data_IF_499473776756
#
_entry.id   IF_499473776756
#
_cell.length_a   1.000
_cell.length_b   1.000
_cell.length_c   1.000
_cell.angle_alpha   90.00
_cell.angle_beta   90.00
_cell.angle_gamma   90.00
#
_symmetry.space_group_name_H-M   'P 1'
#
loop_
_entity.id
_entity.type
_entity.pdbx_description
1 polymer ?
#
# COMPACT_ATOMS: atom_id res chain seq x y z
N UNK A 1 -22.35 -17.24 24.88
CA UNK A 1 -21.42 -16.75 24.18
C UNK A 1 -21.71 -17.22 22.67
N UNK A 2 -21.70 -15.72 22.15
CA UNK A 2 -22.57 -15.25 20.58
C UNK A 2 -21.34 -16.13 19.94
N UNK A 3 -21.37 -16.44 18.66
CA UNK A 3 -20.82 -17.51 17.74
C UNK A 3 -19.73 -16.34 17.33
N UNK A 4 -18.48 -17.04 17.04
CA UNK A 4 -17.97 -15.92 16.17
C UNK A 4 -17.52 -15.46 14.96
N UNK A 5 -17.70 -13.91 14.72
CA UNK A 5 -17.37 -13.74 13.59
C UNK A 5 -16.53 -14.35 12.45
N UNK A 6 -17.16 -15.04 11.48
CA UNK A 6 -16.28 -15.47 10.78
C UNK A 6 -16.13 -15.06 9.13
N UNK A 7 -14.56 -13.93 8.74
CA UNK A 7 -14.64 -13.52 8.54
C UNK A 7 -13.05 -13.87 7.15
N UNK A 8 -13.68 -13.81 5.76
CA UNK A 8 -12.79 -13.72 4.62
C UNK A 8 -12.12 -12.82 4.22
N UNK A 9 -10.82 -12.92 4.20
CA UNK A 9 -9.95 -11.56 3.64
C UNK A 9 -8.85 -11.94 2.77
N UNK A 10 -9.20 -11.46 1.02
CA UNK A 10 -8.97 -11.32 -0.03
C UNK A 10 -8.02 -10.30 -0.30
N UNK A 11 -6.72 -10.86 -0.46
CA UNK A 11 -5.80 -9.66 -0.93
C UNK A 11 -4.67 -9.80 -1.74
N UNK A 12 -5.30 -9.78 -3.41
CA UNK A 12 -4.54 -9.98 -4.37
C UNK A 12 -3.51 -9.17 -5.22
N UNK A 13 -2.18 -9.61 -4.83
CA UNK A 13 -0.90 -8.95 -5.30
C UNK A 13 -0.66 -9.58 -6.92
N UNK A 14 0.31 -8.84 -7.12
CA UNK A 14 0.77 -8.98 -8.58
C UNK A 14 0.90 -10.05 -8.90
N UNK A 15 2.04 -11.39 -8.21
CA UNK A 15 2.24 -12.59 -8.50
C UNK A 15 1.78 -13.60 -7.41
N UNK A 16 0.69 -13.36 -6.76
CA UNK A 16 0.12 -13.99 -5.42
C UNK A 16 -1.55 -13.60 -5.67
N UNK A 17 -1.85 -13.98 -4.83
CA UNK A 17 -3.42 -14.04 -3.66
C UNK A 17 -3.02 -15.01 -2.28
N UNK A 18 -2.82 -13.56 -1.37
CA UNK A 18 -2.84 -13.51 -0.14
C UNK A 18 -4.38 -13.78 0.43
N UNK A 19 -4.94 -15.12 0.91
CA UNK A 19 -5.96 -14.97 1.59
C UNK A 19 -5.83 -15.31 3.40
N UNK A 20 -6.50 -15.34 3.81
CA UNK A 20 -6.96 -15.33 5.75
C UNK A 20 -8.43 -15.70 5.79
N UNK A 21 -8.77 -16.52 6.38
CA UNK A 21 -9.86 -16.79 7.22
C UNK A 21 -9.87 -16.16 8.70
N UNK A 22 -10.29 -15.40 9.64
CA UNK A 22 -10.50 -14.89 11.41
C UNK A 22 -11.71 -15.45 11.48
N UNK A 23 -11.61 -16.04 12.86
CA UNK A 23 -12.66 -15.90 13.76
C UNK A 23 -12.46 -14.50 14.61
N UNK A 24 -13.24 -14.03 14.80
CA UNK A 24 -13.45 -12.47 15.22
C UNK A 24 -11.82 -11.61 15.51
N UNK A 25 -11.13 -11.73 16.13
CA UNK A 25 -9.70 -10.88 16.06
C UNK A 25 -8.94 -12.26 15.86
N UNK A 26 -9.09 -13.57 15.37
CA UNK A 26 -8.33 -14.20 15.56
C UNK A 26 -8.25 -14.98 14.17
N UNK A 27 -6.68 -14.46 13.45
CA UNK A 27 -6.24 -15.52 12.41
C UNK A 27 -5.77 -16.83 12.47
N UNK A 28 -6.96 -17.45 11.87
CA UNK A 28 -6.95 -18.92 11.93
C UNK A 28 -6.27 -19.60 10.55
N UNK A 29 -6.41 -19.29 9.61
CA UNK A 29 -5.56 -19.28 8.74
C UNK A 29 -5.52 -18.84 7.55
N UNK A 30 -4.34 -18.36 6.99
CA UNK A 30 -3.71 -17.61 6.02
C UNK A 30 -2.11 -18.33 5.06
N UNK A 31 -2.97 -18.30 3.67
CA UNK A 31 -2.30 -18.71 2.68
C UNK A 31 -1.82 -17.62 1.90
N UNK A 32 -0.72 -17.56 1.16
CA UNK A 32 -0.18 -16.63 0.29
C UNK A 32 -0.47 -18.17 -0.98
N UNK A 33 -0.82 -17.80 -2.27
CA UNK A 33 -1.17 -18.61 -3.46
C UNK A 33 -0.42 -18.34 -4.19
N UNK A 34 0.27 -18.52 -4.92
CA UNK A 34 1.48 -17.95 -5.71
C UNK A 34 1.07 -18.02 -7.34
N UNK A 35 0.91 -17.44 -8.05
CA UNK A 35 0.72 -17.88 -9.94
C UNK A 35 1.91 -17.55 -10.32
N UNK A 36 2.35 -18.73 -11.50
CA UNK A 36 3.10 -18.28 -12.40
C UNK A 36 3.16 -17.46 -13.12
N UNK A 37 4.38 -16.85 -13.70
CA UNK A 37 4.15 -15.60 -14.48
C UNK A 37 3.59 -16.42 -16.13
N UNK A 38 4.02 -17.52 -16.63
CA UNK A 38 3.72 -17.67 -17.94
C UNK A 38 1.93 -17.92 -17.43
N UNK A 39 1.07 -18.77 -16.75
CA UNK A 39 0.05 -18.43 -16.12
C UNK A 39 -0.77 -16.99 -16.20
N UNK A 40 -0.60 -15.73 -15.80
CA UNK A 40 -0.39 -14.75 -15.33
C UNK A 40 -0.53 -14.23 -17.06
N UNK A 41 0.14 -14.24 -18.16
CA UNK A 41 0.43 -13.63 -19.46
C UNK A 41 -0.66 -14.29 -20.01
N UNK A 42 -1.73 -15.36 -19.95
CA UNK A 42 -2.71 -15.77 -20.42
C UNK A 42 -3.94 -14.74 -20.51
N UNK A 43 -3.71 -13.84 -19.47
CA UNK A 43 -5.05 -12.94 -19.05
C UNK A 43 -4.93 -11.53 -19.89
N UNK A 44 -5.11 -10.73 -20.73
CA UNK A 44 -4.96 -9.55 -21.61
C UNK A 44 -5.55 -8.41 -20.56
N UNK A 45 -5.99 -8.41 -19.78
CA UNK A 45 -6.25 -7.21 -18.33
C UNK A 45 -6.43 -8.12 -17.31
N UNK A 46 -5.76 -6.96 -16.22
CA UNK A 46 -6.18 -7.62 -14.72
C UNK A 46 -7.59 -8.41 -14.44
N UNK A 47 -8.57 -7.55 -15.13
CA UNK A 47 -10.22 -7.99 -14.52
C UNK A 47 -10.51 -9.55 -15.46
N UNK A 48 -9.53 -9.64 -16.39
CA UNK A 48 -9.72 -11.20 -17.18
C UNK A 48 -9.64 -12.46 -15.93
N UNK A 49 -8.73 -11.94 -14.46
CA UNK A 49 -7.78 -12.61 -13.78
C UNK A 49 -8.90 -13.27 -12.67
N UNK A 50 -10.00 -12.73 -13.08
CA UNK A 50 -11.51 -12.52 -11.88
C UNK A 50 -11.57 -14.02 -11.84
N UNK A 51 -12.08 -14.95 -12.83
CA UNK A 51 -12.24 -16.28 -12.61
C UNK A 51 -11.08 -17.12 -11.65
N UNK A 52 -10.03 -17.23 -12.03
CA UNK A 52 -9.05 -17.82 -11.45
C UNK A 52 -8.64 -17.41 -10.45
N UNK A 53 -8.69 -16.28 -9.71
CA UNK A 53 -8.36 -15.87 -8.49
C UNK A 53 -9.66 -16.60 -7.89
N UNK A 54 -11.18 -15.90 -7.70
CA UNK A 54 -12.22 -16.83 -7.58
C UNK A 54 -12.09 -18.12 -6.94
N UNK A 55 -11.45 -18.89 -8.52
CA UNK A 55 -11.59 -20.92 -7.83
C UNK A 55 -10.36 -20.27 -6.52
N UNK A 56 -9.43 -20.05 -7.13
CA UNK A 56 -7.91 -20.12 -5.98
C UNK A 56 -8.92 -19.33 -4.24
N UNK A 57 -9.75 -19.06 -4.07
CA UNK A 57 -10.37 -18.67 -3.09
C UNK A 57 -11.61 -19.13 -2.69
N UNK A 58 -12.09 -20.42 -3.47
CA UNK A 58 -12.77 -21.35 -3.35
C UNK A 58 -12.04 -22.83 -2.88
N UNK A 59 -10.96 -22.68 -3.24
CA UNK A 59 -10.28 -24.36 -3.06
C UNK A 59 -9.58 -23.64 -2.19
N UNK A 60 -8.81 -22.49 -1.39
CA UNK A 60 -8.83 -22.29 -0.01
C UNK A 60 -9.56 -22.84 0.99
N UNK A 61 -10.86 -22.38 0.81
CA UNK A 61 -11.78 -22.60 1.46
C UNK A 61 -12.29 -24.17 1.74
N UNK A 62 -12.55 -24.96 0.53
CA UNK A 62 -12.42 -26.60 0.53
C UNK A 62 -11.13 -27.06 1.23
N UNK A 63 -10.14 -26.49 1.10
CA UNK A 63 -8.90 -27.15 1.89
C UNK A 63 -9.41 -27.37 3.07
N UNK A 64 -10.10 -26.51 3.67
CA UNK A 64 -10.00 -26.18 5.46
C UNK A 64 -11.33 -26.94 5.70
N UNK A 65 -11.82 -27.48 4.90
CA UNK A 65 -13.56 -28.19 5.16
C UNK A 65 -14.86 -27.03 4.78
N UNK A 66 -14.54 -25.73 4.83
CA UNK A 66 -15.36 -24.22 4.28
C UNK A 66 -15.88 -24.41 3.14
N UNK A 67 -16.88 -23.47 3.01
CA UNK A 67 -17.24 -23.08 1.65
C UNK A 67 -17.72 -21.45 2.01
N UNK A 68 -18.19 -20.79 0.80
CA UNK A 68 -18.24 -19.16 1.41
C UNK A 68 -19.27 -19.00 1.87
N UNK A 69 -20.50 -19.88 1.81
CA UNK A 69 -21.27 -19.79 2.59
C UNK A 69 -21.73 -19.54 4.38
N UNK A 70 -20.60 -20.58 4.74
CA UNK A 70 -20.00 -20.27 5.78
C UNK A 70 -19.75 -19.42 6.21
N UNK A 71 -19.20 -18.07 5.54
CA UNK A 71 -18.46 -16.57 5.94
C UNK A 71 -19.68 -15.91 6.68
N UNK A 72 -19.56 -14.60 7.61
CA UNK A 72 -20.34 -13.49 7.98
C UNK A 72 -20.12 -12.69 6.77
N UNK A 73 -18.80 -12.06 6.17
CA UNK A 73 -18.55 -11.46 5.90
C UNK A 73 -17.36 -11.95 4.59
N UNK A 74 -17.50 -11.10 3.60
CA UNK A 74 -15.97 -10.81 2.32
C UNK A 74 -15.60 -8.96 2.52
N UNK A 75 -14.30 -9.20 2.92
CA UNK A 75 -13.26 -8.12 2.75
C UNK A 75 -12.12 -8.40 1.77
N UNK A 76 -12.11 -7.44 0.60
CA UNK A 76 -11.59 -7.30 -0.12
C UNK A 76 -10.69 -6.01 -0.07
N UNK A 77 -9.23 -6.66 -0.92
CA UNK A 77 -8.27 -5.38 -0.58
C UNK A 77 -8.86 -4.52 -1.70
N UNK A 78 -8.59 -3.05 -1.51
CA UNK A 78 -9.01 -1.91 -2.64
C UNK A 78 -8.23 -1.19 -3.00
N UNK A 79 -8.40 -0.41 -4.21
CA UNK A 79 -7.60 0.49 -5.22
C UNK A 79 -8.47 0.89 -6.49
N UNK A 80 -7.66 1.78 -7.11
CA UNK A 80 -7.67 1.94 -8.79
C UNK A 80 -9.43 2.59 -8.97
N UNK A 81 -10.31 2.61 -8.01
CA UNK A 81 -11.15 3.52 -7.85
C UNK A 81 -10.78 5.32 -7.48
N UNK A 82 -11.73 6.06 -7.58
CA UNK A 82 -11.57 7.27 -7.10
C UNK A 82 -10.81 7.51 -5.94
N UNK A 83 -10.12 8.85 -5.49
CA UNK A 83 -9.71 9.00 -3.91
C UNK A 83 -10.80 8.97 -3.03
N UNK A 84 -10.21 8.28 -1.85
CA UNK A 84 -11.48 8.01 -1.22
C UNK A 84 -10.71 8.54 0.57
N UNK A 85 -12.14 8.31 1.52
CA UNK A 85 -11.89 8.95 2.95
C UNK A 85 -11.28 7.76 3.57
N UNK A 86 -10.29 7.81 4.33
CA UNK A 86 -10.13 6.35 4.72
C UNK A 86 -10.98 6.09 5.97
N UNK A 87 -10.44 4.64 6.07
CA UNK A 87 -11.66 3.75 7.00
C UNK A 87 -11.93 2.49 6.32
N UNK A 88 -13.34 2.25 6.83
CA UNK A 88 -14.13 0.77 6.14
C UNK A 88 -14.79 1.79 5.48
N UNK A 89 -14.87 0.93 4.20
CA UNK A 89 -16.21 1.02 2.95
C UNK A 89 -16.90 -0.15 2.38
N UNK A 90 -18.12 0.62 2.76
CA UNK A 90 -19.09 -0.44 2.22
C UNK A 90 -18.49 -0.82 0.81
N UNK A 91 -18.62 -2.31 0.28
CA UNK A 91 -18.44 -2.24 -1.43
C UNK A 91 -19.99 -2.77 -1.84
N UNK A 92 -20.88 -1.21 -2.47
CA UNK A 92 -21.07 -1.22 -3.71
C UNK A 92 -20.85 -1.44 -4.86
N UNK A 93 -22.12 -1.19 -5.89
CA UNK A 93 -21.87 -1.92 -7.26
C UNK A 93 -20.85 -0.39 -8.07
N UNK A 94 -21.35 0.87 -7.58
CA UNK A 94 -20.38 1.57 -7.99
C UNK A 94 -19.14 2.07 -7.70
N UNK A 95 -18.57 1.42 -6.50
CA UNK A 95 -17.13 1.30 -6.16
C UNK A 95 -16.51 0.39 -7.25
N UNK A 96 -17.36 -0.84 -7.49
CA UNK A 96 -17.00 -2.47 -7.85
C UNK A 96 -17.12 -1.25 -9.82
N UNK A 97 -17.75 -1.15 -10.11
CA UNK A 97 -17.46 -0.62 -11.30
C UNK A 97 -16.33 0.78 -11.44
N UNK A 98 -15.94 1.76 -10.84
CA UNK A 98 -15.23 2.61 -10.99
C UNK A 98 -13.84 1.74 -10.65
N UNK A 99 -13.93 0.97 -9.73
CA UNK A 99 -12.33 -0.08 -9.84
C UNK A 99 -12.51 -0.57 -10.81
N UNK A 100 -13.22 -1.11 -11.56
CA UNK A 100 -13.14 -2.33 -12.74
C UNK A 100 -12.61 -1.53 -13.79
N UNK A 101 -12.87 -0.06 -13.85
CA UNK A 101 -12.50 1.10 -15.20
C UNK A 101 -11.35 1.95 -14.79
N UNK A 102 -11.30 1.88 -13.57
CA UNK A 102 -9.29 1.94 -13.06
C UNK A 102 -9.62 4.08 -13.25
N UNK A 103 -10.88 4.02 -12.60
CA UNK A 103 -11.27 5.59 -12.22
C UNK A 103 -9.60 6.15 -11.59
N UNK A 104 -9.07 5.36 -10.89
CA UNK A 104 -8.07 5.87 -9.80
C UNK A 104 -6.95 6.40 -10.75
N UNK A 105 -6.75 6.00 -12.38
CA UNK A 105 -5.80 6.14 -13.32
C UNK A 105 -4.09 5.03 -12.63
N UNK A 106 -5.08 3.69 -12.33
CA UNK A 106 -3.71 2.86 -12.00
C UNK A 106 -4.72 1.70 -12.14
N UNK A 107 -3.70 0.58 -12.88
CA UNK A 107 -4.37 -0.48 -12.94
C UNK A 107 -3.47 -1.79 -12.17
N UNK A 108 -3.97 -2.00 -11.04
CA UNK A 108 -3.39 -2.70 -10.21
C UNK A 108 -4.19 -4.26 -9.71
N UNK A 109 -3.75 -5.22 -9.42
CA UNK A 109 -4.12 -6.56 -9.23
C UNK A 109 -4.94 -6.58 -7.60
N UNK A 110 -4.72 -5.67 -6.62
CA UNK A 110 -5.53 -5.21 -5.76
C UNK A 110 -6.53 -4.73 -5.97
N UNK A 111 -6.94 -4.68 -7.11
CA UNK A 111 -8.47 -4.06 -7.58
C UNK A 111 -9.50 -5.30 -7.75
N UNK A 112 -8.91 -6.53 -7.41
CA UNK A 112 -9.58 -7.60 -7.65
C UNK A 112 -10.09 -8.16 -6.44
N UNK A 113 -9.64 -7.37 -5.19
CA UNK A 113 -10.29 -8.11 -3.62
C UNK A 113 -11.50 -7.42 -4.17
N UNK A 114 -11.82 -5.85 -4.15
CA UNK A 114 -13.37 -5.61 -4.16
C UNK A 114 -13.95 -5.84 -4.83
N UNK A 115 -13.40 -6.59 -6.26
CA UNK A 115 -14.20 -7.33 -7.22
C UNK A 115 -15.21 -8.41 -6.78
N UNK A 116 -13.65 -9.83 -6.44
CA UNK A 116 -14.06 -10.66 -5.52
C UNK A 116 -15.16 -10.81 -4.49
N UNK A 117 -14.53 -9.68 -3.48
CA UNK A 117 -15.50 -10.02 -2.01
C UNK A 117 -17.19 -9.36 -3.21
N UNK A 118 -17.15 -8.55 -3.85
CA UNK A 118 -18.55 -8.60 -4.19
C UNK A 118 -19.21 -9.45 -4.95
N UNK A 119 -18.63 -9.99 -5.59
CA UNK A 119 -19.12 -11.28 -6.34
C UNK A 119 -19.41 -12.36 -5.40
N UNK A 120 -18.69 -12.77 -4.37
CA UNK A 120 -19.05 -13.34 -3.36
C UNK A 120 -20.39 -13.14 -2.15
N UNK A 121 -20.21 -12.02 -1.82
CA UNK A 121 -21.46 -10.84 -1.08
C UNK A 121 -22.22 -10.94 -1.76
N UNK A 122 -22.99 -10.54 -3.22
CA UNK A 122 -24.10 -10.55 -3.98
C UNK A 122 -24.37 -12.59 -4.35
N UNK A 123 -23.59 -13.16 -4.23
CA UNK A 123 -23.93 -14.62 -4.35
C UNK A 123 -24.05 -15.51 -3.43
N UNK A 124 -23.59 -14.98 -1.77
CA UNK A 124 -23.87 -15.28 -0.71
C UNK A 124 -24.96 -14.65 0.39
N UNK A 125 -25.21 -13.74 -0.02
CA UNK A 125 -26.26 -12.23 0.48
C UNK A 125 -25.28 -11.89 2.21
N UNK A 126 -23.73 -11.77 1.86
CA UNK A 126 -23.13 -11.54 2.96
C UNK A 126 -22.93 -9.80 2.77
N UNK A 127 -22.43 -9.34 4.34
CA UNK A 127 -22.18 -8.07 4.02
C UNK A 127 -20.39 -8.16 3.39
N UNK A 128 -20.10 -6.91 2.63
CA UNK A 128 -18.91 -6.98 1.89
C UNK A 128 -17.77 -5.62 1.89
N UNK A 129 -17.16 -4.97 2.24
CA UNK A 129 -16.27 -4.45 3.08
C UNK A 129 -14.56 -4.17 2.62
N UNK A 130 -14.47 -2.95 1.96
CA UNK A 130 -12.97 -2.53 1.73
C UNK A 130 -12.26 -1.90 2.80
N UNK A 131 -10.64 -2.07 2.85
CA UNK A 131 -10.27 -0.74 4.14
C UNK A 131 -9.04 -0.26 3.49
N UNK A 132 -9.16 1.13 3.91
CA UNK A 132 -7.63 1.76 3.80
C UNK A 132 -7.11 1.51 2.40
N UNK A 133 -7.98 1.51 1.31
CA UNK A 133 -6.91 1.51 -0.16
C UNK A 133 -6.07 2.78 -0.87
N UNK A 134 -5.24 2.16 -1.42
CA UNK A 134 -4.12 2.39 -1.61
C UNK A 134 -4.21 4.57 -2.34
N UNK A 135 -5.46 4.68 -2.36
CA UNK A 135 -6.10 5.91 -2.97
C UNK A 135 -6.73 6.93 -2.25
N UNK A 136 -6.24 5.88 -0.65
CA UNK A 136 -6.99 6.69 0.54
C UNK A 136 -6.70 8.49 0.08
N UNK A 137 -7.30 9.59 0.64
CA UNK A 137 -6.31 10.88 0.49
C UNK A 137 -6.67 11.65 1.49
N UNK A 138 -5.35 11.93 1.84
CA UNK A 138 -5.83 12.70 3.35
C UNK A 138 -4.75 14.17 3.04
N UNK A 139 -3.79 14.52 2.50
CA UNK A 139 -2.88 15.09 2.03
C UNK A 139 -3.24 16.81 2.15
N UNK A 140 -2.74 17.51 2.94
CA UNK A 140 -3.02 19.08 3.08
C UNK A 140 -2.71 19.15 1.68
N UNK A 141 -3.49 20.38 2.21
CA UNK A 141 -3.11 21.34 0.96
C UNK A 141 -1.66 21.74 0.51
N UNK A 142 -0.91 22.15 1.20
CA UNK A 142 0.66 22.52 1.17
C UNK A 142 1.38 20.94 0.39
N UNK A 143 0.45 19.99 0.90
CA UNK A 143 1.50 18.75 0.32
C UNK A 143 1.13 18.37 -1.03
N UNK A 144 -0.34 18.82 -1.84
CA UNK A 144 -0.39 18.91 -3.10
C UNK A 144 -0.20 19.76 -4.12
N UNK A 145 0.23 20.92 -3.73
CA UNK A 145 0.61 22.23 -4.59
C UNK A 145 2.02 21.60 -5.41
N UNK A 146 2.18 22.23 -6.48
CA UNK A 146 3.51 21.63 -6.95
C UNK A 146 3.20 23.84 -7.81
N UNK A 147 4.71 23.98 -8.24
CA UNK A 147 5.22 24.89 -9.17
C UNK A 147 4.01 25.00 -10.02
N UNK A 148 3.64 24.31 -10.57
CA UNK A 148 2.49 24.47 -11.76
C UNK A 148 0.88 24.37 -11.44
N UNK A 149 0.50 25.61 -12.27
CA UNK A 149 -1.04 25.96 -11.76
C UNK A 149 -1.53 24.89 -12.22
N UNK A 150 -2.67 24.07 -11.61
CA UNK A 150 -3.42 22.60 -12.09
C UNK A 150 -2.80 21.58 -12.18
N UNK A 151 -1.33 21.69 -11.60
CA UNK A 151 -1.21 20.35 -11.68
C UNK A 151 -0.92 19.64 -9.88
N UNK A 152 -1.35 18.88 -9.65
CA UNK A 152 -1.43 18.29 -7.91
C UNK A 152 -0.59 17.03 -7.97
N UNK A 153 0.06 17.49 -6.79
CA UNK A 153 0.73 15.59 -6.29
C UNK A 153 -0.62 15.07 -6.03
N UNK A 154 -0.59 13.48 -6.15
CA UNK A 154 -1.76 12.34 -5.50
C UNK A 154 -1.17 11.75 -4.75
N UNK A 155 -2.65 11.49 -3.83
CA UNK A 155 -2.38 10.44 -2.40
C UNK A 155 -1.97 9.03 -3.36
N UNK A 156 -1.09 8.51 -3.26
CA UNK A 156 -1.09 7.12 -3.76
C UNK A 156 0.03 6.61 -2.54
N UNK A 157 -0.20 5.26 -1.99
CA UNK A 157 0.74 5.26 -0.48
C UNK A 157 0.41 3.34 -0.61
N UNK A 158 1.34 3.20 1.10
CA UNK A 158 0.72 1.60 1.39
C UNK A 158 0.04 2.19 2.87
N UNK A 159 -1.34 2.42 2.15
CA UNK A 159 -2.41 3.33 3.28
C UNK A 159 -2.62 2.34 4.53
N UNK A 160 -2.85 0.96 4.26
CA UNK A 160 -3.71 -0.21 4.94
C UNK A 160 -2.76 -0.62 5.85
N UNK A 161 -0.98 -0.74 5.13
CA UNK A 161 -0.26 -1.29 6.22
C UNK A 161 -0.02 0.30 7.18
N UNK A 162 0.52 1.08 6.77
CA UNK A 162 1.05 2.10 7.35
C UNK A 162 0.25 2.88 9.02
N UNK A 163 -1.50 2.79 8.20
CA UNK A 163 -2.39 3.10 9.28
C UNK A 163 -2.23 2.02 10.51
N UNK A 164 -2.47 0.78 9.76
CA UNK A 164 -2.23 -0.35 10.54
C UNK A 164 -1.12 -0.42 11.31
N UNK A 165 0.06 -0.43 10.89
CA UNK A 165 0.95 -0.41 11.85
C UNK A 165 1.32 0.78 12.95
N UNK A 166 0.73 1.76 12.76
CA UNK A 166 0.10 3.08 13.73
C UNK A 166 -0.18 2.77 14.21
N UNK A 167 -1.84 2.16 14.38
CA UNK A 167 -2.31 1.76 15.38
C UNK A 167 -2.42 0.76 16.22
N UNK A 168 -1.69 -0.04 15.76
CA UNK A 168 -0.45 -0.98 16.61
C UNK A 168 0.31 -0.47 17.48
N UNK A 169 1.19 0.38 16.84
CA UNK A 169 1.48 1.15 17.48
C UNK A 169 1.28 2.13 19.20
N UNK A 170 0.51 2.36 18.48
CA UNK A 170 -0.52 3.40 19.94
C UNK A 170 -0.98 2.84 20.36
N UNK A 171 -1.52 1.52 20.13
CA UNK A 171 -2.48 0.36 21.20
C UNK A 171 -1.13 0.47 22.33
N UNK A 172 0.23 -0.22 21.85
CA UNK A 172 1.42 -1.01 22.88
C UNK A 172 1.57 0.37 23.38
N UNK A 173 1.66 1.81 23.10
CA UNK A 173 1.88 2.73 24.43
C UNK A 173 0.60 3.40 24.85
N UNK A 174 -0.32 2.14 24.68
CA UNK A 174 -1.43 2.99 25.88
C UNK A 174 -2.04 4.29 25.19
N UNK A 175 -1.86 4.74 24.22
CA UNK A 175 -2.70 6.02 23.34
C UNK A 175 -3.50 5.49 22.08
N UNK A 176 -4.48 6.71 21.93
CA UNK A 176 -4.82 6.86 20.81
C UNK A 176 -4.22 6.93 19.38
N UNK A 177 -4.13 6.51 18.15
CA UNK A 177 -3.09 6.78 16.96
C UNK A 177 -3.99 8.57 17.12
N UNK A 178 -4.37 9.14 17.08
CA UNK A 178 -5.46 10.39 16.92
C UNK A 178 -4.17 11.30 17.77
N UNK A 179 -3.93 10.59 18.80
CA UNK A 179 -3.12 11.94 19.76
C UNK A 179 -1.39 11.79 19.23
N UNK A 180 -1.10 11.05 18.38
CA UNK A 180 0.46 10.70 17.79
C UNK A 180 0.31 11.31 16.70
N UNK A 181 1.92 11.83 16.32
CA UNK A 181 2.71 12.55 15.52
C UNK A 181 3.56 11.33 15.13
N UNK A 182 3.14 10.24 14.07
CA UNK A 182 4.15 9.33 13.44
C UNK A 182 5.16 9.57 12.33
N UNK A 183 6.15 9.46 11.71
CA UNK A 183 6.97 8.92 10.47
C UNK A 183 6.45 7.67 10.18
N UNK A 184 5.91 6.57 9.26
CA UNK A 184 5.80 5.72 8.95
C UNK A 184 6.28 5.43 7.75
N UNK A 185 7.28 4.20 7.66
CA UNK A 185 7.86 4.09 6.27
C UNK A 185 7.51 2.65 6.21
N UNK A 186 6.51 2.26 5.14
CA UNK A 186 6.59 1.23 4.45
C UNK A 186 7.77 0.63 3.14
N UNK A 187 8.55 -0.18 3.65
CA UNK A 187 10.01 -0.48 3.42
C UNK A 187 10.11 -2.16 2.33
N UNK A 188 9.50 -2.02 1.18
CA UNK A 188 9.53 -3.02 0.51
C UNK A 188 9.71 -3.25 -0.80
N UNK A 189 9.17 -3.54 -2.12
CA UNK A 189 9.56 -3.95 -3.20
C UNK A 189 9.23 -2.35 -3.68
N UNK A 190 7.88 -1.83 -2.72
CA UNK A 190 7.85 -0.14 -3.03
C UNK A 190 8.10 0.19 -1.96
N UNK A 191 8.70 1.36 -1.52
CA UNK A 191 8.79 2.66 -0.66
C UNK A 191 8.17 3.60 -0.29
N UNK A 192 7.51 3.88 0.64
CA UNK A 192 6.61 5.10 0.79
C UNK A 192 6.85 5.51 2.19
N UNK A 193 7.35 6.73 2.56
CA UNK A 193 7.38 7.36 3.63
C UNK A 193 6.04 8.57 4.09
N UNK A 194 5.80 8.57 5.16
CA UNK A 194 4.37 9.70 5.24
C UNK A 194 4.74 9.76 6.88
N UNK A 195 3.98 11.19 6.63
CA UNK A 195 3.80 11.98 7.71
C UNK A 195 2.07 11.50 8.52
N UNK A 196 2.53 11.02 9.78
CA UNK A 196 0.79 11.14 10.46
C UNK A 196 0.56 12.20 11.60
N UNK A 197 -0.65 12.81 11.36
CA UNK A 197 -1.04 13.53 12.45
C UNK A 197 -2.38 13.52 12.83
N UNK A 198 -2.44 13.69 13.79
CA UNK A 198 -3.99 13.36 14.11
C UNK A 198 -5.30 12.47 13.43
N UNK A 199 -4.14 11.03 13.49
CA UNK A 199 -4.94 9.60 12.92
C UNK A 199 -4.70 10.24 10.84
N UNK A 200 -4.15 11.43 10.30
CA UNK A 200 -4.19 11.43 8.91
C UNK A 200 -2.79 11.32 8.90
N UNK A 201 -3.08 10.73 7.25
CA UNK A 201 -1.30 10.65 6.39
C UNK A 201 -1.90 12.45 6.16
N UNK A 202 -1.06 13.37 6.45
CA UNK A 202 -1.10 14.69 5.99
C UNK A 202 -0.49 14.83 4.94
N UNK A 203 1.12 14.18 4.36
CA UNK A 203 2.16 13.93 3.64
C UNK A 203 2.28 12.78 3.17
N UNK A 204 3.09 12.25 2.08
CA UNK A 204 3.18 11.23 1.78
C UNK A 204 4.32 11.16 0.29
N UNK A 205 5.37 10.11 0.89
CA UNK A 205 5.83 10.16 -0.71
C UNK A 205 4.83 9.02 -1.63
N UNK A 206 4.85 9.66 -3.29
CA UNK A 206 4.08 8.74 -3.92
C UNK A 206 4.87 7.52 -4.46
N UNK A 207 4.49 6.34 -3.86
CA UNK A 207 4.73 5.14 -4.29
C UNK A 207 5.36 4.51 -5.36
N UNK A 208 4.60 5.33 -6.36
CA UNK A 208 4.57 5.14 -7.98
C UNK A 208 4.52 6.23 -9.34
N UNK A 209 4.53 7.42 -8.48
CA UNK A 209 4.90 8.79 -9.20
C UNK A 209 6.08 9.28 -9.32
N UNK A 210 7.39 8.61 -9.19
CA UNK A 210 8.44 9.14 -9.37
C UNK A 210 8.80 9.74 -8.11
N UNK A 211 8.24 10.04 -6.93
CA UNK A 211 8.77 10.94 -5.21
C UNK A 211 9.03 9.95 -4.57
N UNK A 212 9.73 10.32 -3.90
CA UNK A 212 10.54 10.15 -2.53
C UNK A 212 11.91 8.62 -2.82
N UNK A 213 12.07 7.71 -2.44
CA UNK A 213 13.41 7.14 -2.30
C UNK A 213 12.96 6.19 -3.47
N UNK A 214 14.53 5.93 -4.35
CA UNK A 214 13.53 4.39 -5.45
C UNK A 214 13.66 2.43 -5.00
N UNK A 215 13.62 2.00 -5.23
CA UNK A 215 12.93 1.10 -4.60
C UNK A 215 14.03 -0.39 -5.26
N UNK A 216 13.25 -1.48 -4.95
CA UNK A 216 13.67 -2.69 -5.70
C UNK A 216 13.07 -2.45 -7.44
N UNK A 217 12.24 -2.07 -7.32
CA UNK A 217 11.38 -1.96 -8.93
C UNK A 217 10.88 -0.38 -9.40
N UNK A 218 11.23 0.66 -8.87
CA UNK A 218 10.68 1.87 -8.95
C UNK A 218 11.73 2.88 -8.88
N UNK A 219 11.92 3.71 -10.09
CA UNK A 219 13.16 4.86 -9.58
C UNK A 219 13.28 5.99 -8.85
N UNK A 220 12.39 6.09 -8.21
CA UNK A 220 12.14 7.50 -7.33
C UNK A 220 12.35 8.29 -7.46
N UNK A 221 12.69 9.49 -6.61
CA UNK A 221 12.67 10.86 -6.71
C UNK A 221 13.96 11.24 -8.22
N UNK A 222 13.60 11.54 -9.32
CA UNK A 222 14.69 12.06 -10.56
C UNK A 222 14.51 13.67 -10.71
N UNK A 223 15.64 14.65 -11.13
CA UNK A 223 15.53 15.74 -11.42
C UNK A 223 14.49 15.59 -13.18
N UNK A 224 13.94 16.79 -13.11
CA UNK A 224 12.89 17.06 -14.71
C UNK A 224 13.79 16.64 -16.21
N UNK A 225 14.83 17.45 -15.55
CA UNK A 225 15.94 18.06 -16.42
C UNK A 225 16.38 16.52 -16.69
N UNK A 226 17.06 15.34 -16.39
CA UNK A 226 17.00 13.71 -16.58
C UNK A 226 16.20 13.29 -17.43
N UNK A 227 15.10 13.35 -16.84
CA UNK A 227 13.98 13.27 -17.41
C UNK A 227 13.49 13.49 -19.09
N UNK A 228 13.76 14.45 -19.29
CA UNK A 228 13.80 15.30 -20.37
C UNK A 228 15.16 15.03 -21.54
N UNK A 229 15.96 14.71 -20.85
CA UNK A 229 17.25 14.55 -21.64
C UNK A 229 16.94 13.29 -22.05
N UNK A 230 16.99 11.91 -21.37
CA UNK A 230 16.50 10.67 -21.10
C UNK A 230 15.12 10.95 -22.10
N UNK A 231 14.29 11.00 -22.97
CA UNK A 231 13.25 11.34 -23.77
C UNK A 231 14.05 11.80 -24.75
N UNK A 232 14.73 12.78 -24.71
CA UNK A 232 15.56 13.05 -26.03
C UNK A 232 16.39 12.78 -26.87
N UNK A 233 16.80 11.58 -25.82
CA UNK A 233 18.06 10.87 -26.47
C UNK A 233 17.21 9.86 -26.98
N UNK A 234 16.00 9.74 -26.85
CA UNK A 234 15.24 8.70 -28.04
C UNK A 234 14.45 7.46 -26.97
N UNK A 235 14.01 7.65 -26.07
CA UNK A 235 13.68 7.20 -24.84
C UNK A 235 12.44 7.58 -25.19
N UNK A 236 11.04 6.22 -24.71
CA UNK A 236 9.58 6.33 -25.03
C UNK A 236 9.28 6.98 -23.53
N UNK A 237 8.06 8.00 -23.36
CA UNK A 237 7.28 7.32 -22.27
C UNK A 237 6.74 6.48 -21.32
N UNK A 238 6.75 5.32 -22.61
CA UNK A 238 6.43 4.37 -21.92
C UNK A 238 7.10 3.50 -21.46
N UNK A 239 8.16 3.57 -22.12
CA UNK A 239 9.50 3.30 -21.41
C UNK A 239 9.74 4.20 -19.63
N UNK A 240 9.75 5.12 -19.40
CA UNK A 240 10.13 6.13 -18.45
C UNK A 240 8.39 5.51 -17.46
N UNK A 241 7.30 5.74 -17.81
CA UNK A 241 5.89 4.68 -17.20
C UNK A 241 6.21 3.51 -16.81
N UNK A 242 7.57 2.61 -16.79
CA UNK A 242 7.67 1.21 -16.77
C UNK A 242 8.66 1.15 -15.56
N UNK A 243 9.67 2.15 -15.56
CA UNK A 243 10.32 2.73 -14.93
C UNK A 243 9.90 3.21 -13.16
N UNK A 244 9.12 3.99 -13.19
CA UNK A 244 7.98 4.32 -12.07
C UNK A 244 8.19 3.16 -11.36
N UNK A 245 7.50 2.33 -11.92
CA UNK A 245 6.69 1.09 -10.88
C UNK A 245 7.16 -0.49 -10.99
N UNK A 246 7.88 -0.49 -12.16
CA UNK A 246 8.76 -1.88 -12.92
C UNK A 246 10.05 -2.64 -12.83
N UNK A 247 10.33 -1.46 -13.83
CA UNK A 247 11.77 -1.28 -14.32
C UNK A 247 12.70 -0.58 -13.78
N UNK A 248 12.55 0.47 -13.24
CA UNK A 248 13.78 1.09 -12.34
C UNK A 248 14.45 0.31 -11.33
N UNK A 249 14.90 1.07 -10.49
CA UNK A 249 15.69 0.85 -8.87
C UNK A 249 16.34 -0.34 -9.32
N UNK A 250 16.43 -1.57 -9.00
CA UNK A 250 17.80 -2.39 -8.91
C UNK A 250 17.41 -3.25 -9.46
N UNK A 251 15.88 -3.49 -10.45
CA UNK A 251 15.74 -3.75 -11.88
C UNK A 251 16.33 -3.34 -13.04
N UNK A 252 16.66 -1.97 -13.26
CA UNK A 252 17.33 -0.80 -13.63
C UNK A 252 18.97 -1.37 -13.50
N UNK A 253 19.52 -1.50 -12.54
CA UNK A 253 20.78 -1.57 -12.35
C UNK A 253 21.39 -2.50 -12.15
N UNK A 254 20.48 -3.97 -11.59
CA UNK A 254 21.31 -5.34 -11.84
C UNK A 254 20.23 -6.29 -12.46
N UNK A 255 19.17 -5.92 -13.43
CA UNK A 255 18.65 -6.82 -14.05
C UNK A 255 17.20 -7.53 -12.87
N UNK A 256 17.46 -7.41 -11.57
CA UNK A 256 16.14 -8.29 -10.70
C UNK A 256 15.94 -7.22 -9.54
N UNK A 257 14.13 -7.82 -9.56
CA UNK A 257 14.23 -7.01 -8.39
C UNK A 257 14.26 -7.88 -6.74
N UNK A 258 14.95 -9.06 -7.08
CA UNK A 258 15.34 -9.42 -6.00
C UNK A 258 16.25 -9.13 -5.14
N UNK A 259 15.53 -8.39 -3.45
CA UNK A 259 16.62 -7.37 -2.84
C UNK A 259 17.80 -8.82 -2.53
N UNK A 260 16.85 -9.94 -2.24
CA UNK A 260 17.68 -11.16 -1.58
C UNK A 260 19.03 -11.33 -2.39
N UNK A 261 18.73 -11.04 -3.71
CA UNK A 261 20.54 -11.77 -4.55
C UNK A 261 21.57 -10.37 -4.73
N UNK A 262 20.60 -8.82 -4.76
CA UNK A 262 21.51 -7.47 -4.44
C UNK A 262 22.37 -7.77 -3.20
N UNK A 263 21.45 -7.99 -2.02
CA UNK A 263 22.02 -8.11 -0.88
C UNK A 263 23.32 -8.99 -0.67
N UNK A 264 23.22 -10.25 -1.17
CA UNK A 264 24.31 -11.23 -0.81
C UNK A 264 25.78 -10.50 -2.36
N UNK A 265 25.46 -9.56 -3.04
CA UNK A 265 26.61 -8.88 -3.82
C UNK A 265 26.79 -7.90 -2.75
N UNK A 266 25.96 -6.83 -1.45
CA UNK A 266 26.40 -6.13 -0.77
C UNK A 266 27.47 -7.00 0.00
N UNK A 267 27.12 -8.18 0.65
CA UNK A 267 28.00 -8.66 1.31
C UNK A 267 28.95 -9.79 0.96
N UNK A 268 29.32 -9.98 -0.40
CA UNK A 268 30.47 -10.36 -1.10
C UNK A 268 31.52 -9.03 -1.25
N UNK A 269 30.86 -7.61 -0.63
CA UNK A 269 31.74 -6.06 -1.01
C UNK A 269 31.77 -5.69 -2.49
N UNK A 270 30.81 -5.75 -3.33
CA UNK A 270 30.91 -5.45 -4.90
C UNK A 270 30.07 -4.00 -4.73
N UNK A 271 31.31 -3.45 -5.14
CA UNK A 271 31.62 -2.10 -5.04
C UNK A 271 29.78 -1.58 -5.00
N UNK A 272 28.96 -2.00 -6.30
CA UNK A 272 28.31 -1.15 -7.43
C UNK A 272 27.22 -1.64 -6.25
N UNK A 273 27.00 -2.85 -5.54
CA UNK A 273 26.43 -3.25 -5.12
C UNK A 273 25.73 -1.98 -3.76
N UNK A 274 26.96 -2.24 -2.92
CA UNK A 274 26.73 -1.40 -2.15
C UNK A 274 26.60 0.15 -2.04
N UNK A 275 26.75 0.35 -3.51
CA UNK A 275 26.91 2.10 -3.85
C UNK A 275 25.76 2.10 -3.45
N UNK A 276 24.97 1.26 -4.30
CA UNK A 276 23.12 1.48 -5.00
C UNK A 276 22.10 1.02 -3.26
N UNK A 277 22.51 0.08 -2.86
CA UNK A 277 22.10 -0.46 -2.04
C UNK A 277 21.62 0.84 -0.76
N UNK A 278 22.94 1.62 -0.15
CA UNK A 278 23.75 2.53 0.71
C UNK A 278 22.64 3.86 0.05
N UNK A 279 22.88 3.80 -1.21
CA UNK A 279 21.90 4.92 -2.12
C UNK A 279 19.99 5.29 -1.80
N UNK A 280 19.90 3.78 -1.59
CA UNK A 280 18.39 3.30 -1.34
C UNK A 280 18.07 4.20 -0.15
N UNK A 281 19.23 3.48 0.94
CA UNK A 281 18.80 3.67 2.70
C UNK A 281 18.98 5.13 2.88
N UNK A 282 20.13 5.75 2.10
CA UNK A 282 19.98 7.34 2.25
C UNK A 282 19.16 8.30 1.33
N UNK A 283 18.76 7.65 0.63
CA UNK A 283 17.05 7.86 -0.33
C UNK A 283 15.86 8.08 0.98
N UNK A 284 15.54 7.08 1.55
CA UNK A 284 15.07 6.66 2.45
C UNK A 284 14.95 7.64 3.93
N UNK A 285 16.29 8.15 4.65
CA UNK A 285 16.68 8.88 5.54
C UNK A 285 16.27 10.08 5.11
N UNK A 286 16.49 10.82 3.58
CA UNK A 286 16.00 11.67 2.90
C UNK A 286 14.54 12.26 3.54
N UNK A 287 13.88 11.11 3.09
CA UNK A 287 12.18 11.48 3.18
C UNK A 287 12.00 11.49 4.39
N UNK A 288 12.67 10.91 5.58
CA UNK A 288 12.42 10.56 6.93
C UNK A 288 12.25 12.27 7.39
N UNK A 289 13.61 13.11 7.09
CA UNK A 289 14.13 14.15 7.46
C UNK A 289 12.99 14.89 6.92
N UNK A 290 12.46 15.12 5.54
CA UNK A 290 11.98 16.48 5.00
C UNK A 290 9.90 15.75 5.68
N UNK A 291 9.83 15.07 6.38
CA UNK A 291 8.51 14.18 6.91
C UNK A 291 8.52 14.75 8.43
N UNK A 292 9.80 14.72 9.12
CA UNK A 292 10.20 15.59 10.08
C UNK A 292 9.67 16.55 9.96
N UNK A 293 10.15 18.01 9.27
CA UNK A 293 9.70 18.96 9.04
C UNK A 293 8.26 19.54 8.48
N UNK A 294 7.50 18.24 8.08
CA UNK A 294 6.08 18.54 7.98
C UNK A 294 5.47 18.22 9.49
N UNK A 295 6.12 17.63 10.10
CA UNK A 295 5.64 17.46 11.55
C UNK A 295 6.38 18.49 12.58
N UNK A 296 6.46 19.75 11.78
CA UNK A 296 7.48 20.73 12.44
C UNK A 296 8.67 20.03 13.81
N UNK A 297 9.00 19.09 13.82
CA UNK A 297 10.00 18.16 14.66
C UNK A 297 9.37 17.69 15.43
N UNK A 298 7.93 17.91 15.65
CA UNK A 298 7.38 17.26 16.55
C UNK A 298 6.53 15.75 16.16
N UNK A 299 7.70 14.94 16.47
CA UNK A 299 7.27 13.39 15.93
C UNK A 299 7.55 12.84 17.88
N UNK A 300 6.85 11.95 17.26
CA UNK A 300 6.08 10.99 18.43
C UNK A 300 7.23 9.51 18.18
N UNK A 301 7.51 9.25 16.97
CA UNK A 301 8.16 7.85 16.85
C UNK A 301 8.27 7.56 15.26
N UNK A 302 8.85 7.45 14.73
CA UNK A 302 9.45 6.46 13.38
C UNK A 302 9.17 5.41 13.53
N UNK A 303 8.37 5.19 12.45
CA UNK A 303 7.96 3.20 12.22
C UNK A 303 8.50 2.75 10.76
N UNK A 304 9.13 1.56 11.40
CA UNK A 304 9.33 0.85 10.33
C UNK A 304 8.99 -0.60 9.91
N UNK A 305 8.41 -0.76 8.37
CA UNK A 305 7.58 -2.00 8.41
C UNK A 305 8.32 -2.18 7.01
N UNK A 306 7.77 -3.46 6.22
CA UNK A 306 7.74 -3.58 5.10
C UNK A 306 8.87 -5.09 5.35
N UNK A 307 8.90 -6.02 3.74
CA UNK A 307 9.64 -7.11 3.97
C UNK A 307 11.51 -6.63 3.70
N UNK A 308 11.45 -5.68 3.33
CA UNK A 308 13.31 -5.45 3.59
C UNK A 308 13.68 -5.03 5.09
N UNK A 309 13.20 -4.89 5.72
CA UNK A 309 13.29 -4.37 7.51
C UNK A 309 13.94 -5.89 8.00
N UNK A 310 13.86 -6.92 6.96
CA UNK A 310 14.72 -8.13 7.11
C UNK A 310 16.31 -7.83 7.50
N UNK A 311 16.48 -6.97 6.71
CA UNK A 311 18.05 -6.65 6.56
C UNK A 311 18.45 -5.48 7.49
N UNK A 312 19.51 -5.60 8.48
CA UNK A 312 19.68 -5.13 9.42
C UNK A 312 20.22 -3.42 9.05
N UNK A 313 21.35 -3.36 8.21
CA UNK A 313 21.76 -2.35 7.80
C UNK A 313 20.56 -1.54 7.43
N UNK A 314 19.58 -1.86 6.58
CA UNK A 314 18.62 -0.79 6.37
C UNK A 314 18.27 0.00 8.15
N UNK A 315 17.72 -0.99 8.94
CA UNK A 315 17.30 0.13 10.71
C UNK A 315 19.19 0.69 11.02
N UNK A 316 19.94 0.32 10.68
CA UNK A 316 21.51 1.00 11.37
C UNK A 316 21.46 2.16 10.54
N UNK A 317 20.82 2.31 9.26
CA UNK A 317 21.70 3.54 8.34
C UNK A 317 20.43 4.58 8.89
N UNK A 318 19.34 4.41 9.06
CA UNK A 318 18.11 4.84 9.38
C UNK A 318 18.42 5.29 11.09
N UNK A 319 18.81 4.68 11.61
CA UNK A 319 19.24 4.88 13.03
C UNK A 319 20.28 6.06 13.06
N UNK A 320 21.40 5.87 12.74
CA UNK A 320 22.78 6.58 11.99
C UNK A 320 22.56 8.17 11.85
N UNK A 321 21.16 7.99 10.82
CA UNK A 321 20.92 9.36 10.39
C UNK A 321 19.72 10.25 10.84
N UNK A 322 18.87 9.30 11.30
CA UNK A 322 17.74 9.69 11.70
C UNK A 322 17.40 9.20 13.01
N UNK A 323 18.11 8.93 14.35
CA UNK A 323 17.58 8.98 15.67
C UNK A 323 17.86 9.52 16.09
N UNK A 324 18.34 10.59 16.28
CA UNK A 324 18.21 12.04 16.64
C UNK A 324 16.86 12.73 16.04
N UNK A 325 15.49 12.17 15.72
CA UNK A 325 14.03 13.04 15.27
C UNK A 325 13.34 12.57 16.30
N UNK A 326 13.20 10.81 16.57
CA UNK A 326 12.29 10.42 17.62
C UNK A 326 12.82 9.18 17.63
N UNK A 327 12.34 8.32 18.43
CA UNK A 327 12.33 7.02 18.70
C UNK A 327 12.08 6.14 17.73
N UNK A 328 12.85 4.94 16.98
CA UNK A 328 12.55 4.54 15.92
C UNK A 328 12.13 3.24 16.49
N UNK A 329 11.34 2.17 15.82
CA UNK A 329 10.24 1.38 16.34
C UNK A 329 10.60 0.58 15.10
N UNK A 330 10.51 -0.97 15.10
CA UNK A 330 10.64 -1.97 13.40
C UNK A 330 9.53 -2.90 14.04
N UNK A 331 8.59 -2.98 13.10
CA UNK A 331 7.57 -4.20 12.55
C UNK A 331 7.56 -4.57 11.55
N UNK A 332 8.53 -5.96 11.35
CA UNK A 332 8.67 -6.81 10.21
C UNK A 332 7.24 -7.25 9.66
N UNK A 333 8.05 -7.14 8.55
CA UNK A 333 6.74 -7.47 7.20
C UNK A 333 5.16 -6.45 7.04
N UNK A 334 4.14 -7.24 6.79
CA UNK A 334 3.24 -6.20 7.02
C UNK A 334 1.81 -7.04 7.89
N UNK A 335 1.00 -6.19 8.08
CA UNK A 335 -0.42 -6.27 9.24
C UNK A 335 -1.34 -6.52 8.13
N UNK A 336 -1.43 -6.60 6.65
CA UNK A 336 -2.37 -6.02 5.59
C UNK A 336 -3.91 -6.51 6.49
N UNK A 337 -3.46 -8.24 6.66
CA UNK A 337 -4.92 -8.75 7.10
C UNK A 337 -5.68 -8.70 8.03
N UNK A 338 -5.05 -8.48 8.81
CA UNK A 338 -4.96 -8.18 10.31
C UNK A 338 -5.71 -6.73 10.64
N UNK A 339 -4.96 -5.74 9.47
CA UNK A 339 -5.66 -4.59 9.72
C UNK A 339 -7.18 -4.50 9.08
N UNK A 340 -7.31 -5.41 7.95
CA UNK A 340 -8.51 -5.35 7.35
C UNK A 340 -9.60 -6.25 8.18
N UNK A 341 -8.81 -6.99 8.78
CA UNK A 341 -10.20 -7.93 10.17
C UNK A 341 -10.45 -7.25 11.31
N UNK A 342 -9.55 -6.50 11.76
CA UNK A 342 -10.03 -5.67 13.11
C UNK A 342 -10.96 -4.53 12.60
N UNK A 343 -10.28 -3.75 11.66
CA UNK A 343 -10.89 -2.88 11.22
C UNK A 343 -12.66 -3.02 10.80
N UNK A 344 -12.95 -4.08 10.02
CA UNK A 344 -14.67 -4.64 9.54
C UNK A 344 -15.10 -5.15 11.00
N UNK A 345 -14.39 -5.54 11.92
CA UNK A 345 -14.65 -6.52 13.15
C UNK A 345 -15.82 -5.17 14.07
N UNK A 346 -14.75 -4.13 14.12
CA UNK A 346 -15.07 -2.85 14.67
C UNK A 346 -16.38 -2.36 14.22
N UNK A 347 -16.80 -2.30 12.89
CA UNK A 347 -18.03 -2.15 11.81
C UNK A 347 -18.73 -2.93 12.57
N UNK A 348 -18.41 -4.66 12.39
CA UNK A 348 -19.76 -5.72 12.81
C UNK A 348 -19.87 -5.20 14.15
N UNK A 349 -19.05 -5.31 14.99
CA UNK A 349 -20.04 -4.49 16.52
C UNK A 349 -19.81 -3.43 16.93
N UNK A 350 -20.59 -2.47 15.95
CA UNK A 350 -20.96 -0.94 15.99
C UNK A 350 -20.04 0.03 16.48
N UNK A 351 -18.80 -0.24 16.93
CA UNK A 351 -17.58 0.57 17.15
C UNK A 351 -17.12 1.57 16.58
N UNK A 352 -17.45 1.53 15.11
CA UNK A 352 -16.89 2.25 13.94
C UNK A 352 -18.39 2.47 13.13
N UNK A 353 -18.57 3.17 12.18
CA UNK A 353 -19.08 3.77 11.09
C UNK A 353 -18.32 2.47 9.79
N UNK A 354 -18.89 2.34 8.60
CA UNK A 354 -18.38 2.05 7.81
C UNK A 354 -18.70 3.85 6.92
N UNK A 355 -17.77 3.75 5.50
CA UNK A 355 -17.87 4.98 4.94
C UNK A 355 -18.74 4.49 3.65
N UNK A 356 -19.55 5.20 2.81
CA UNK A 356 -19.86 5.11 1.40
C UNK A 356 -19.07 5.55 0.39
N UNK A 357 -18.84 5.00 -0.86
CA UNK A 357 -18.45 5.49 -1.91
C UNK A 357 -19.08 6.57 -2.83
N UNK A 358 -18.53 7.39 -2.73
CA UNK A 358 -19.39 9.06 -3.51
C UNK A 358 -19.20 8.41 -4.89
N UNK A 359 -18.03 8.16 -5.25
CA UNK A 359 -18.08 7.96 -6.78
C UNK A 359 -16.99 9.40 -7.40
N UNK A 360 -16.85 10.19 -6.76
CA UNK A 360 -16.23 11.17 -6.58
C UNK A 360 -14.79 11.13 -6.24
N UNK A 361 -13.56 12.00 -6.79
CA UNK A 361 -12.72 12.54 -5.92
C UNK A 361 -11.94 12.97 -4.51
N UNK A 362 -11.94 12.91 -3.64
CA UNK A 362 -11.35 13.33 -2.38
C UNK A 362 -11.49 15.01 -2.71
N UNK A 363 -10.32 15.16 -3.70
CA UNK A 363 -10.07 16.37 -4.02
C UNK A 363 -10.21 16.17 -5.50
N UNK A 364 -10.92 17.22 -6.09
CA UNK A 364 -11.40 17.66 -6.94
C UNK A 364 -10.98 19.34 -7.19
N UNK A 365 -9.43 19.44 -6.82
CA UNK A 365 -8.67 20.77 -7.07
C UNK A 365 -9.11 22.13 -6.32
N UNK A 366 -8.47 23.18 -5.99
CA UNK A 366 -8.65 24.13 -5.44
C UNK A 366 -10.00 25.13 -6.18
N UNK A 367 -10.72 25.97 -5.03
CA UNK A 367 -11.68 26.80 -5.52
C UNK A 367 -11.24 28.00 -6.45
N UNK A 368 -9.93 28.73 -6.94
CA UNK A 368 -9.43 29.37 -7.49
C UNK A 368 -8.68 28.42 -8.75
N UNK A 369 -8.96 27.33 -8.99
CA UNK A 369 -8.91 26.51 -10.67
C UNK A 369 -10.05 26.70 -11.49
N UNK A 370 -11.29 26.97 -10.82
CA UNK A 370 -12.86 27.28 -11.45
C UNK A 370 -12.95 28.71 -12.28
N UNK A 371 -11.68 29.31 -12.18
CA UNK A 371 -11.73 31.05 -13.09
C UNK A 371 -11.68 30.99 -14.67
#
# INVERSE_FOLDING_TARGET
MNAPIKMLVINPGSTSTKVSYFEDEKNIYTESIFHDAPELLKYPTTNDQMPMRKQVLLDFLQSHGMTPADMDVFIGRGGCAYSQAAGVMEIDERLVQDTAADKGGSDHPAKLGVMLAYELGCEYHKPMYTVNPTNVDELWDYARLTGIAGLYRRAQTHVLNQKGIAAIHAKKLGKRYEDLNLIVCHVDGGITVTAHKAGRMVDSTEGAGGDGPFTPTRLGSIPVMEVLQYLDEGHTTAQMRSMLSRSGGFVSHFGTSDAAKVHALVDAGDKKAVTVWNAMIYQLCKSIGGMAAVLEGKVDGILLTGGLMRYDDILEGVEQRCGWIAPITVYPGECEQEAMADAVLEVLRGQRQANRYTGVPVFQGFAWDNK
#
